data_IF_267863508233
#
_entry.id   IF_267863508233
#
_cell.length_a   1.000
_cell.length_b   1.000
_cell.length_c   1.000
_cell.angle_alpha   90.00
_cell.angle_beta   90.00
_cell.angle_gamma   90.00
#
_symmetry.space_group_name_H-M   'P 1'
#
loop_
_entity.id
_entity.type
_entity.pdbx_description
1 polymer ?
#
# COMPACT_ATOMS: atom_id res chain seq x y z
N UNK A 1 -32.38 -2.09 27.74
CA UNK A 1 -30.99 -1.48 28.17
C UNK A 1 -30.43 -2.39 26.86
N UNK A 2 -30.37 -1.35 25.77
CA UNK A 2 -29.70 -1.76 24.20
C UNK A 2 -28.35 -1.61 24.26
N UNK A 3 -27.73 -2.54 24.10
CA UNK A 3 -25.93 -2.68 24.35
C UNK A 3 -26.01 -2.06 22.54
N UNK A 4 -25.65 -0.74 22.53
CA UNK A 4 -25.13 -0.39 21.00
C UNK A 4 -23.76 -0.38 21.28
N UNK A 5 -23.63 -2.21 20.58
CA UNK A 5 -22.15 -2.16 19.71
C UNK A 5 -21.88 -1.59 18.52
N UNK A 6 -21.45 -0.56 19.01
CA UNK A 6 -21.00 0.57 17.68
C UNK A 6 -19.62 -0.49 16.95
N UNK A 7 -20.09 -1.12 16.22
CA UNK A 7 -18.99 -1.39 15.25
C UNK A 7 -18.61 -0.71 14.37
N UNK A 8 -17.71 0.18 15.14
CA UNK A 8 -16.58 1.04 14.21
C UNK A 8 -16.43 0.12 13.41
N UNK A 9 -17.05 0.81 11.84
CA UNK A 9 -17.00 0.21 10.30
C UNK A 9 -15.57 1.04 10.14
N UNK A 10 -14.68 -0.16 9.76
CA UNK A 10 -13.06 -0.41 9.51
C UNK A 10 -13.04 0.32 8.49
N UNK A 11 -12.74 1.40 9.08
CA UNK A 11 -12.85 3.17 7.64
C UNK A 11 -11.22 2.56 7.07
N UNK A 12 -11.20 1.73 5.97
CA UNK A 12 -9.97 1.03 5.29
C UNK A 12 -9.68 2.40 4.07
N UNK A 13 -8.40 3.11 4.19
CA UNK A 13 -8.36 4.11 3.76
C UNK A 13 -8.60 3.48 2.02
N UNK A 14 -8.49 4.82 1.46
CA UNK A 14 -9.19 5.08 0.06
C UNK A 14 -7.83 5.57 -1.18
N UNK A 15 -7.71 6.75 0.01
CA UNK A 15 -6.55 7.49 -0.27
C UNK A 15 -5.17 7.93 -0.53
N UNK A 16 -4.35 8.39 -1.23
CA UNK A 16 -2.92 8.81 -1.23
C UNK A 16 -2.45 9.42 0.40
N UNK A 17 -3.22 10.78 0.90
CA UNK A 17 -3.35 11.02 1.98
C UNK A 17 -3.02 10.44 3.29
N UNK A 18 -4.49 9.66 3.18
CA UNK A 18 -4.77 8.02 4.27
C UNK A 18 -3.30 7.12 4.33
N UNK A 19 -3.10 6.66 3.21
CA UNK A 19 -1.63 6.08 2.52
C UNK A 19 -0.95 6.35 3.65
N UNK A 20 -0.42 8.05 3.94
CA UNK A 20 1.07 8.34 4.14
C UNK A 20 0.85 8.67 5.31
N UNK A 21 -0.60 8.72 5.69
CA UNK A 21 -0.68 8.86 7.48
C UNK A 21 -0.98 7.51 8.10
N UNK A 22 -1.20 6.40 7.18
CA UNK A 22 -1.21 5.26 8.37
C UNK A 22 -0.08 4.19 8.02
N UNK A 23 0.71 4.28 7.24
CA UNK A 23 2.02 3.74 6.66
C UNK A 23 3.06 3.70 8.13
N UNK A 24 3.23 2.73 8.08
CA UNK A 24 4.44 2.36 9.23
C UNK A 24 6.31 3.01 9.06
N UNK A 25 5.56 2.45 7.50
CA UNK A 25 7.91 2.87 6.50
C UNK A 25 7.20 3.52 5.53
N UNK A 26 8.31 4.40 4.69
CA UNK A 26 8.36 4.20 3.54
C UNK A 26 9.86 3.64 2.73
N UNK A 27 9.67 2.50 2.42
CA UNK A 27 10.81 1.67 1.84
C UNK A 27 11.69 2.45 1.01
N UNK A 28 10.73 3.80 0.24
CA UNK A 28 11.39 3.98 -1.53
C UNK A 28 10.87 3.49 -2.65
N UNK A 29 11.63 3.50 -3.65
CA UNK A 29 11.45 3.44 -5.09
C UNK A 29 11.18 2.03 -5.58
N UNK A 30 9.94 1.48 -6.05
CA UNK A 30 10.01 -0.19 -5.98
C UNK A 30 10.96 -0.73 -7.15
N UNK A 31 11.45 0.10 -7.90
CA UNK A 31 12.59 -0.27 -8.96
C UNK A 31 14.30 -0.72 -8.37
N UNK A 32 13.77 0.19 -6.79
CA UNK A 32 15.52 -0.23 -6.43
C UNK A 32 15.98 -1.14 -5.71
N UNK A 33 15.04 -2.49 -5.55
CA UNK A 33 15.69 -3.57 -4.39
C UNK A 33 14.68 -4.82 -5.38
N UNK A 34 15.03 -6.10 -5.02
CA UNK A 34 13.89 -6.67 -5.12
C UNK A 34 12.47 -6.62 -4.15
N UNK A 35 11.45 -7.72 -4.40
CA UNK A 35 10.56 -7.71 -3.99
C UNK A 35 11.04 -8.61 -2.85
N UNK A 36 11.60 -9.28 -2.76
CA UNK A 36 11.83 -10.29 -1.36
C UNK A 36 12.59 -9.35 -0.18
N UNK A 37 13.46 -8.40 -0.94
CA UNK A 37 14.42 -7.36 -0.24
C UNK A 37 13.32 -6.75 0.54
N UNK A 38 12.57 -5.82 0.23
CA UNK A 38 11.29 -5.19 0.80
C UNK A 38 10.68 -5.60 1.17
N UNK A 39 10.06 -7.07 1.44
CA UNK A 39 9.49 -7.94 2.25
C UNK A 39 10.05 -8.23 3.38
N UNK A 40 11.62 -8.33 3.13
CA UNK A 40 13.09 -8.34 4.05
C UNK A 40 12.46 -7.37 5.50
N UNK A 41 12.92 -6.40 4.99
CA UNK A 41 12.57 -4.40 5.52
C UNK A 41 11.46 -4.55 6.13
N UNK A 42 10.67 -4.90 5.60
CA UNK A 42 8.93 -5.29 6.14
C UNK A 42 8.56 -5.44 7.35
N UNK A 43 8.97 -6.61 6.76
CA UNK A 43 8.96 -7.59 7.94
C UNK A 43 10.06 -7.07 9.30
N UNK A 44 10.99 -6.60 9.38
CA UNK A 44 12.07 -5.89 10.49
C UNK A 44 10.68 -4.70 11.13
N UNK A 45 10.50 -3.62 10.02
CA UNK A 45 9.71 -2.55 10.62
C UNK A 45 8.18 -2.84 11.14
N UNK A 46 7.82 -4.49 10.68
CA UNK A 46 6.29 -4.51 10.99
C UNK A 46 6.91 -5.36 12.74
N UNK A 47 8.00 -6.05 12.59
CA UNK A 47 8.27 -6.42 13.80
C UNK A 47 8.74 -5.30 15.52
N UNK A 48 9.21 -4.78 15.10
CA UNK A 48 9.61 -3.43 15.68
C UNK A 48 8.23 -2.65 15.96
N UNK A 49 7.20 -2.58 15.24
CA UNK A 49 5.93 -2.28 15.78
C UNK A 49 5.10 -2.69 16.46
N UNK A 50 4.99 -4.54 16.37
CA UNK A 50 4.36 -5.31 17.03
C UNK A 50 3.22 -5.81 16.40
N UNK A 51 3.16 -5.28 15.34
CA UNK A 51 2.01 -5.96 14.25
C UNK A 51 2.79 -7.17 13.66
N UNK A 52 1.78 -8.23 13.37
CA UNK A 52 2.02 -9.61 12.91
C UNK A 52 1.22 -9.72 11.24
N UNK A 53 0.69 -8.82 10.92
CA UNK A 53 0.54 -8.88 9.87
C UNK A 53 0.86 -7.65 9.08
N UNK A 54 1.89 -7.44 8.15
CA UNK A 54 2.06 -6.44 7.38
C UNK A 54 1.61 -7.04 5.59
N UNK A 55 1.63 -5.49 4.97
CA UNK A 55 1.49 -5.32 3.56
C UNK A 55 1.89 -4.26 3.39
N UNK A 56 2.81 -4.60 1.77
CA UNK A 56 3.32 -3.64 0.98
C UNK A 56 2.32 -2.96 0.24
N UNK A 57 2.39 -1.32 0.36
CA UNK A 57 1.25 -0.50 -0.69
C UNK A 57 1.92 0.32 -1.86
N UNK A 58 2.33 0.43 -2.89
CA UNK A 58 2.57 1.49 -3.62
C UNK A 58 1.59 2.42 -3.71
N UNK A 59 2.17 3.81 -3.97
CA UNK A 59 1.49 5.10 -3.77
C UNK A 59 1.49 5.63 -5.77
N UNK A 60 0.64 4.96 -6.73
CA UNK A 60 0.24 5.22 -7.38
C UNK A 60 -0.22 6.72 -8.05
N UNK A 61 0.68 7.36 -9.01
CA UNK A 61 -0.10 8.58 -9.63
C UNK A 61 0.22 8.54 -10.57
N UNK A 62 -1.00 8.47 -11.64
CA UNK A 62 -0.76 8.19 -13.16
C UNK A 62 -0.76 8.90 -13.69
N UNK A 63 -0.24 8.93 -15.20
CA UNK A 63 0.22 10.13 -16.31
C UNK A 63 -1.48 10.61 -16.78
N UNK A 64 -2.33 9.69 -17.20
CA UNK A 64 -3.58 9.92 -17.29
C UNK A 64 -4.75 8.94 -16.46
N UNK A 65 -5.83 10.00 -16.08
CA UNK A 65 -7.05 9.43 -14.83
C UNK A 65 -7.15 8.00 -15.74
N UNK A 66 -7.90 6.97 -14.84
CA UNK A 66 -8.07 5.18 -14.99
C UNK A 66 -9.85 6.11 -15.60
N UNK A 67 -10.25 4.76 -15.63
CA UNK A 67 -11.74 4.89 -16.45
C UNK A 67 -12.67 5.68 -14.89
N UNK A 68 -12.18 5.88 -13.64
CA UNK A 68 -12.70 6.00 -12.84
C UNK A 68 -12.54 7.28 -12.47
N UNK A 69 -11.51 8.04 -13.60
CA UNK A 69 -11.58 9.50 -13.45
C UNK A 69 -10.66 9.91 -12.26
N UNK A 70 -9.64 8.72 -11.91
CA UNK A 70 -8.61 8.80 -10.59
C UNK A 70 -6.96 8.70 -10.84
N UNK A 71 -6.55 9.88 -10.47
CA UNK A 71 -4.90 9.96 -11.15
C UNK A 71 -3.98 9.26 -9.92
N UNK A 72 -4.74 9.42 -8.96
CA UNK A 72 -3.73 8.98 -7.93
C UNK A 72 -4.49 7.90 -6.63
N UNK A 73 -4.14 6.78 -6.32
CA UNK A 73 -5.04 5.98 -5.39
C UNK A 73 -3.41 5.02 -4.78
N UNK A 74 -3.81 4.32 -3.94
CA UNK A 74 -2.70 3.34 -3.14
C UNK A 74 -3.07 2.17 -3.67
N UNK A 75 -2.07 1.61 -4.12
CA UNK A 75 -2.19 -0.12 -4.14
C UNK A 75 -1.25 -1.28 -4.07
N UNK A 76 -1.98 -2.51 -3.05
CA UNK A 76 -1.29 -3.30 -2.50
C UNK A 76 -0.86 -4.23 -3.30
N UNK A 77 0.36 -4.70 -3.25
CA UNK A 77 1.63 -5.38 -4.06
C UNK A 77 1.27 -6.99 -3.46
N UNK A 78 1.05 -7.73 -4.51
CA UNK A 78 0.98 -9.08 -4.39
C UNK A 78 2.47 -9.65 -4.95
N UNK A 79 2.93 -10.84 -4.72
CA UNK A 79 3.98 -11.40 -5.19
C UNK A 79 4.01 -11.67 -6.76
N UNK A 80 2.40 -12.14 -6.91
CA UNK A 80 2.51 -12.49 -8.50
C UNK A 80 2.48 -11.14 -9.63
N UNK A 81 2.39 -10.27 -9.03
CA UNK A 81 1.95 -9.32 -9.79
C UNK A 81 3.25 -8.00 -9.77
N UNK A 82 4.32 -8.35 -8.44
CA UNK A 82 4.88 -7.62 -8.86
C UNK A 82 6.20 -7.09 -10.27
N UNK A 83 6.50 -8.42 -10.71
CA UNK A 83 7.46 -8.08 -11.59
C UNK A 83 6.53 -7.31 -13.18
N UNK A 84 5.28 -7.72 -13.19
CA UNK A 84 4.35 -7.24 -13.88
C UNK A 84 4.18 -5.79 -14.13
N UNK A 85 4.03 -5.60 -12.50
CA UNK A 85 3.46 -3.98 -12.48
C UNK A 85 5.01 -2.82 -12.35
N UNK A 86 6.38 -3.70 -12.28
CA UNK A 86 7.31 -3.15 -12.25
C UNK A 86 7.10 -2.15 -13.92
N UNK A 87 6.75 -2.94 -14.86
CA UNK A 87 6.98 -2.31 -16.09
C UNK A 87 6.25 -1.56 -16.67
N UNK A 88 4.66 -2.49 -16.28
CA UNK A 88 3.38 -1.51 -16.58
C UNK A 88 3.28 0.00 -15.99
N UNK A 89 3.91 -0.18 -14.45
CA UNK A 89 3.48 1.21 -13.84
C UNK A 89 4.68 1.98 -14.01
N UNK A 90 5.77 1.76 -14.48
CA UNK A 90 6.89 2.86 -15.26
C UNK A 90 6.77 3.55 -15.99
N UNK A 91 5.96 2.96 -17.19
CA UNK A 91 5.30 3.40 -18.24
C UNK A 91 3.84 4.15 -17.88
N UNK A 92 2.73 4.02 -16.90
CA UNK A 92 1.45 4.66 -16.60
C UNK A 92 1.61 5.28 -15.86
N UNK A 93 2.40 5.77 -14.91
CA UNK A 93 3.04 6.80 -13.43
C UNK A 93 3.90 7.59 -14.13
N UNK A 94 3.51 8.84 -13.39
CA UNK A 94 4.21 10.30 -13.41
C UNK A 94 5.43 10.27 -12.98
N UNK A 95 5.69 8.90 -11.42
CA UNK A 95 7.27 8.62 -11.12
C UNK A 95 6.85 7.48 -10.26
N UNK A 96 8.01 6.71 -10.83
CA UNK A 96 7.89 5.58 -9.89
C UNK A 96 7.51 5.33 -8.49
N UNK A 97 6.56 4.50 -7.96
CA UNK A 97 5.92 4.74 -6.89
C UNK A 97 6.76 3.92 -5.70
N UNK A 98 6.94 4.82 -4.50
CA UNK A 98 7.46 4.18 -3.32
C UNK A 98 6.98 2.94 -2.84
N UNK A 99 7.35 2.17 -2.13
CA UNK A 99 6.97 1.19 -1.29
C UNK A 99 6.57 1.57 0.31
N UNK A 100 5.38 1.16 0.66
CA UNK A 100 4.96 1.84 1.58
C UNK A 100 4.67 0.24 2.79
N UNK A 101 4.92 0.10 4.31
CA UNK A 101 5.12 -0.91 5.02
C UNK A 101 3.45 -0.21 5.39
N UNK A 102 2.32 -1.00 5.41
CA UNK A 102 1.29 -0.67 6.42
C UNK A 102 0.13 -2.46 6.93
N UNK A 103 -0.02 -2.00 8.40
CA UNK A 103 -0.71 -2.76 8.72
C UNK A 103 -2.08 -3.57 8.25
N UNK A 104 -2.17 -4.62 7.87
CA UNK A 104 -2.34 -5.32 7.13
C UNK A 104 -3.49 -5.88 7.46
N UNK A 105 -3.87 -5.62 8.95
CA UNK A 105 -5.14 -5.66 9.89
C UNK A 105 -6.01 -4.63 9.96
N UNK A 106 -5.39 -3.15 9.75
CA UNK A 106 -6.16 -2.38 9.70
C UNK A 106 -5.91 -1.48 8.37
N UNK A 107 -5.64 -2.30 7.08
CA UNK A 107 -5.17 -1.46 5.86
C UNK A 107 -5.86 -2.50 4.87
N UNK A 108 -7.07 -2.55 4.87
CA UNK A 108 -7.58 -3.38 3.66
C UNK A 108 -7.88 -2.21 2.34
N UNK A 109 -6.56 -2.68 1.54
CA UNK A 109 -7.03 -2.03 0.44
C UNK A 109 -7.73 -3.04 -0.19
N UNK A 110 -8.65 -2.44 -0.77
CA UNK A 110 -9.59 -3.45 -1.67
C UNK A 110 -9.02 -3.98 -2.96
N UNK A 111 -8.67 -5.28 -3.32
CA UNK A 111 -8.17 -6.37 -4.37
C UNK A 111 -8.76 -5.74 -5.58
#
# INVERSE_FOLDING_TARGET
MVRETHHRALRYLTTLEELYSAALANLGPMDTKSLEEFQKEASMVANQAGISRFRLALDLSFKEPDSLGITEQPQTVTDFEWNQHIEAVGRRTTRMPNVFVVDGTKYALLF
#
